data_IF_644179114489
#
_entry.id   IF_644179114489
#
_cell.length_a   1.000
_cell.length_b   1.000
_cell.length_c   1.000
_cell.angle_alpha   90.00
_cell.angle_beta   90.00
_cell.angle_gamma   90.00
#
_symmetry.space_group_name_H-M   'P 1'
#
loop_
_entity.id
_entity.type
_entity.pdbx_description
1 polymer ?
#
# COMPACT_ATOMS: atom_id res chain seq x y z
N UNK A 1 10.65 -6.46 -7.42
CA UNK A 1 11.34 -6.39 -5.83
C UNK A 1 10.83 -7.23 -5.15
N UNK A 2 11.18 -7.68 -4.03
CA UNK A 2 11.02 -8.44 -2.96
C UNK A 2 11.31 -7.74 -2.04
N UNK A 3 10.97 -8.46 -0.34
CA UNK A 3 10.85 -7.09 0.65
C UNK A 3 12.44 -6.62 0.72
N UNK A 4 13.25 -7.10 0.63
CA UNK A 4 14.78 -6.78 0.76
C UNK A 4 15.02 -5.52 0.09
N UNK A 5 14.69 -5.77 -1.10
CA UNK A 5 14.59 -4.68 -2.43
C UNK A 5 13.71 -3.50 -1.91
N UNK A 6 12.40 -3.65 -1.39
CA UNK A 6 11.33 -2.63 -1.02
C UNK A 6 12.16 -1.95 0.17
N UNK A 7 12.86 -2.70 1.17
CA UNK A 7 13.41 -1.73 2.17
C UNK A 7 14.57 -0.94 1.93
N UNK A 8 14.98 -1.06 0.74
CA UNK A 8 16.25 -0.06 0.25
C UNK A 8 15.06 1.29 -0.03
N UNK A 9 14.25 0.99 -0.35
CA UNK A 9 13.36 2.19 -0.99
C UNK A 9 12.75 3.16 -0.16
N UNK A 10 11.16 2.51 0.39
CA UNK A 10 10.56 3.05 1.78
C UNK A 10 11.04 2.60 3.32
N UNK A 11 10.88 3.45 4.10
CA UNK A 11 11.67 3.70 5.40
C UNK A 11 10.41 2.14 6.33
N UNK A 12 9.59 2.01 5.79
CA UNK A 12 8.46 0.99 6.72
C UNK A 12 9.59 -0.34 6.62
N UNK A 13 9.28 -0.91 8.11
CA UNK A 13 9.43 -1.90 8.90
C UNK A 13 8.83 -2.56 9.40
N UNK A 14 9.00 -3.87 9.25
CA UNK A 14 8.06 -5.39 9.95
C UNK A 14 7.78 -4.70 11.46
N UNK A 15 6.84 -4.92 12.04
CA UNK A 15 5.72 -4.89 11.95
C UNK A 15 4.57 -4.38 10.63
N UNK A 16 5.08 -2.77 10.39
CA UNK A 16 4.02 -2.35 8.92
C UNK A 16 4.49 -2.47 7.92
N UNK A 17 5.48 -3.09 7.40
CA UNK A 17 5.62 -3.09 6.81
C UNK A 17 4.85 -4.43 5.25
N UNK A 18 4.06 -3.88 4.78
CA UNK A 18 2.73 -5.13 4.46
C UNK A 18 2.56 -5.04 2.84
N UNK A 19 3.90 -5.19 2.13
CA UNK A 19 4.10 -5.43 1.37
C UNK A 19 4.65 -6.48 0.69
N UNK A 20 4.75 -7.74 0.02
CA UNK A 20 5.62 -8.98 -0.22
C UNK A 20 6.30 -8.22 -1.37
N UNK A 21 5.86 -7.96 -2.43
CA UNK A 21 6.74 -7.73 -3.36
C UNK A 21 5.82 -6.64 -4.42
N UNK A 22 6.53 -5.67 -4.97
CA UNK A 22 6.19 -5.02 -6.18
C UNK A 22 7.13 -4.62 -7.29
N UNK A 23 5.90 -4.89 -8.34
CA UNK A 23 6.85 -4.51 -10.06
C UNK A 23 6.19 -3.02 -10.47
N UNK A 24 7.38 -2.26 -11.17
CA UNK A 24 6.88 -0.61 -11.65
C UNK A 24 7.35 -1.19 -13.25
N UNK A 25 5.80 -1.48 -14.14
CA UNK A 25 5.33 -1.13 -15.28
C UNK A 25 5.10 -0.14 -15.71
N UNK A 26 5.49 0.35 -16.64
CA UNK A 26 5.16 1.53 -17.32
C UNK A 26 4.14 2.58 -16.30
N UNK A 27 4.98 3.22 -15.48
CA UNK A 27 4.70 4.05 -13.99
C UNK A 27 3.45 3.25 -13.50
N UNK A 28 2.86 1.89 -13.49
CA UNK A 28 2.48 1.46 -12.42
C UNK A 28 2.92 0.58 -11.74
N UNK A 29 2.82 0.82 -10.38
CA UNK A 29 3.20 -0.45 -9.16
C UNK A 29 2.14 -1.07 -9.29
N UNK A 30 2.93 -2.27 -8.90
CA UNK A 30 1.97 -3.85 -9.50
C UNK A 30 2.64 -4.41 -7.53
N UNK A 31 1.62 -4.26 -6.56
CA UNK A 31 2.13 -4.85 -5.49
C UNK A 31 1.60 -5.70 -5.10
N UNK A 32 1.91 -6.43 -4.20
CA UNK A 32 1.23 -7.93 -3.65
C UNK A 32 1.50 -8.48 -2.06
N UNK A 33 -0.02 -8.49 -1.50
CA UNK A 33 0.30 -8.82 -0.15
C UNK A 33 -0.54 -10.06 0.07
N UNK A 34 0.03 -11.60 0.74
CA UNK A 34 -0.81 -12.38 1.25
C UNK A 34 -0.99 -12.24 2.54
N UNK A 35 -2.01 -12.24 2.68
CA UNK A 35 -2.31 -12.25 4.28
C UNK A 35 -2.10 -13.63 4.97
N UNK A 36 -1.33 -13.91 6.24
CA UNK A 36 -0.67 -14.76 6.97
C UNK A 36 -1.85 -15.73 7.36
N UNK A 37 -2.66 -14.72 8.56
CA UNK A 37 -3.59 -14.84 9.70
C UNK A 37 -2.99 -14.43 11.05
N UNK A 38 -1.79 -14.17 11.09
CA UNK A 38 -1.19 -14.21 12.25
C UNK A 38 -0.23 -12.35 12.70
N UNK A 39 -0.88 -11.49 11.38
CA UNK A 39 -0.76 -10.31 12.07
C UNK A 39 -1.10 -9.61 13.01
N UNK A 40 -0.66 -8.52 13.61
CA UNK A 40 -1.50 -7.92 14.61
C UNK A 40 -2.57 -7.07 14.07
N UNK A 41 -2.90 -6.78 13.25
CA UNK A 41 -4.14 -5.84 12.94
C UNK A 41 -5.24 -6.83 12.48
N UNK A 42 -5.10 -7.98 12.49
CA UNK A 42 -5.78 -9.46 12.89
C UNK A 42 -6.74 -9.46 14.13
N UNK A 43 -5.70 -9.33 15.54
CA UNK A 43 -6.00 -9.77 16.33
C UNK A 43 -7.15 -8.84 17.11
N UNK A 44 -8.39 -9.33 17.37
CA UNK A 44 -9.30 -8.45 17.86
C UNK A 44 -10.42 -7.88 16.90
N UNK A 45 -9.54 -8.43 15.29
CA UNK A 45 -10.78 -8.03 14.15
C UNK A 45 -11.08 -8.64 13.15
N UNK A 46 -12.21 -9.41 13.83
CA UNK A 46 -13.20 -9.61 14.95
C UNK A 46 -12.84 -10.81 15.51
N UNK A 47 -12.81 -11.15 17.09
CA UNK A 47 -13.08 -12.32 17.68
C UNK A 47 -13.84 -13.29 16.66
N UNK A 48 -13.42 -14.69 16.25
CA UNK A 48 -13.59 -16.20 15.72
C UNK A 48 -13.74 -15.41 14.22
N UNK A 49 -13.53 -14.08 13.98
CA UNK A 49 -13.82 -13.45 12.60
C UNK A 49 -13.04 -12.47 11.91
N UNK A 50 -11.76 -13.07 11.63
CA UNK A 50 -10.80 -12.05 11.05
C UNK A 50 -11.07 -11.37 9.74
N UNK A 51 -10.88 -10.59 9.62
CA UNK A 51 -10.93 -9.64 9.04
C UNK A 51 -9.70 -8.47 8.34
N UNK A 52 -9.21 -8.39 7.48
CA UNK A 52 -7.99 -7.06 6.89
C UNK A 52 -8.56 -5.85 7.20
N UNK A 53 -8.63 -4.67 8.34
CA UNK A 53 -9.28 -3.41 8.57
C UNK A 53 -8.90 -2.69 7.22
N UNK A 54 -10.13 -2.13 7.08
CA UNK A 54 -9.67 -1.29 5.71
C UNK A 54 -8.68 0.09 6.01
N UNK A 55 -8.57 0.41 6.70
CA UNK A 55 -7.27 1.45 6.75
C UNK A 55 -6.08 0.48 6.61
N UNK A 56 -5.69 -0.36 7.52
CA UNK A 56 -4.53 -1.40 6.86
C UNK A 56 -4.61 -1.44 5.27
N UNK A 57 -5.83 -1.91 4.55
CA UNK A 57 -5.60 -1.74 2.88
C UNK A 57 -5.34 -0.61 2.61
N UNK A 58 -5.79 0.80 3.18
CA UNK A 58 -4.96 1.43 2.24
C UNK A 58 -3.78 1.83 2.81
N UNK A 59 -3.34 1.42 3.97
CA UNK A 59 -1.80 1.66 4.37
C UNK A 59 -1.13 0.82 3.04
N UNK A 60 -1.48 -0.38 2.68
CA UNK A 60 -0.87 -1.12 1.30
C UNK A 60 -0.98 -0.67 0.55
N UNK A 61 -2.32 -0.30 -0.27
CA UNK A 61 -2.33 0.89 -1.22
C UNK A 61 -1.09 2.21 -1.15
N UNK A 62 -0.51 2.62 0.26
CA UNK A 62 0.04 3.70 -0.02
C UNK A 62 1.74 3.40 -0.42
N UNK A 63 1.67 1.66 0.56
CA UNK A 63 3.44 1.28 0.31
C UNK A 63 3.47 1.13 -0.90
N UNK A 64 3.03 0.08 -1.52
CA UNK A 64 3.03 -0.11 -3.09
C UNK A 64 2.84 1.00 -3.52
N UNK A 65 2.41 2.27 -3.57
CA UNK A 65 2.41 3.37 -4.67
C UNK A 65 3.63 4.21 -4.64
N UNK A 66 4.25 3.85 -2.69
CA UNK A 66 5.45 4.46 -2.61
C UNK A 66 6.94 4.32 -4.00
N UNK A 67 6.46 2.99 -4.03
CA UNK A 67 7.73 2.59 -5.41
C UNK A 67 7.69 3.37 -6.69
N UNK A 68 6.64 4.34 -6.47
CA UNK A 68 6.61 4.84 -7.58
C UNK A 68 6.90 6.52 -7.76
N UNK A 69 7.91 6.68 -6.41
CA UNK A 69 8.56 7.94 -5.95
C UNK A 69 9.49 8.17 -6.64
N UNK A 70 10.18 9.18 -6.95
CA UNK A 70 11.46 9.15 -8.07
C UNK A 70 12.69 8.48 -7.05
N UNK A 71 13.16 7.45 -7.88
CA UNK A 71 14.32 6.36 -7.40
C UNK A 71 15.76 7.52 -6.85
N UNK A 72 15.76 8.65 -7.32
CA UNK A 72 16.74 9.65 -7.19
C UNK A 72 16.40 10.08 -5.70
N UNK A 73 15.48 10.65 -5.40
CA UNK A 73 15.34 10.58 -4.23
C UNK A 73 15.43 9.75 -2.88
N UNK A 74 16.84 9.75 -2.64
CA UNK A 74 17.56 8.84 -1.76
C UNK A 74 17.12 9.84 -0.25
N UNK A 75 16.56 7.96 0.56
CA UNK A 75 16.62 8.61 2.05
C UNK A 75 15.05 9.63 2.52
N UNK A 76 13.76 9.17 1.99
CA UNK A 76 12.85 9.70 2.28
C UNK A 76 12.01 9.05 3.09
N UNK A 77 10.79 10.08 3.52
CA UNK A 77 9.31 9.86 4.38
C UNK A 77 8.62 10.15 3.77
N UNK A 78 7.52 9.11 3.71
CA UNK A 78 6.66 9.22 2.97
C UNK A 78 5.00 9.61 4.03
N UNK A 79 4.88 10.82 4.29
CA UNK A 79 3.27 10.98 5.18
C UNK A 79 1.79 10.84 4.26
N UNK A 80 0.65 10.23 4.71
CA UNK A 80 -0.41 10.82 4.49
C UNK A 80 -0.36 12.00 4.73
N UNK A 81 -1.30 12.70 3.41
CA UNK A 81 -1.61 14.10 3.82
C UNK A 81 -3.57 13.95 3.60
N UNK A 82 -3.66 13.26 2.52
CA UNK A 82 -5.63 12.66 2.40
C UNK A 82 -5.56 11.75 2.02
N UNK A 83 -6.79 11.49 2.17
CA UNK A 83 -7.62 10.28 1.43
C UNK A 83 -8.83 10.67 0.74
N UNK A 84 -8.80 10.32 -0.33
CA UNK A 84 -10.56 10.54 -1.32
C UNK A 84 -11.25 9.68 -1.71
N UNK A 85 -12.78 9.23 -1.96
CA UNK A 85 -13.44 8.18 -2.62
C UNK A 85 -12.50 7.20 -2.34
N UNK A 86 -12.78 6.89 -1.30
CA UNK A 86 -11.84 5.68 -0.25
C UNK A 86 -13.53 4.26 -0.63
N UNK A 87 -13.30 3.59 -1.34
CA UNK A 87 -14.29 2.58 -1.14
C UNK A 87 -13.92 0.82 -1.04
N UNK A 88 -14.63 0.29 0.01
CA UNK A 88 -14.32 -1.12 0.54
C UNK A 88 -15.38 -2.24 -0.22
N UNK A 89 -15.30 -2.94 -1.38
CA UNK A 89 -15.89 -3.72 -2.03
C UNK A 89 -16.30 -5.18 -1.34
N UNK A 90 -15.40 -5.58 -1.44
CA UNK A 90 -15.41 -7.07 -0.26
C UNK A 90 -14.30 -7.35 0.73
N UNK A 91 -14.54 -8.03 1.35
CA UNK A 91 -13.45 -8.66 2.83
C UNK A 91 -12.48 -9.11 1.87
N UNK A 92 -11.28 -9.30 2.95
CA UNK A 92 -9.72 -9.77 2.39
C UNK A 92 -9.62 -10.55 3.52
N UNK A 93 -9.50 -11.67 3.41
CA UNK A 93 -9.36 -12.89 5.20
C UNK A 93 -8.00 -13.29 4.99
N UNK A 94 -7.66 -13.65 6.02
CA UNK A 94 -6.70 -15.04 5.83
C UNK A 94 -6.38 -15.88 4.87
N UNK A 95 -5.22 -15.87 4.48
CA UNK A 95 -4.88 -16.92 2.99
C UNK A 95 -5.11 -16.08 1.58
N UNK A 96 -5.74 -14.92 1.84
CA UNK A 96 -6.21 -14.09 0.39
C UNK A 96 -4.87 -13.83 0.22
N UNK A 97 -4.20 -13.48 -1.19
CA UNK A 97 -3.82 -12.83 -1.94
C UNK A 97 -3.81 -11.35 -2.61
N UNK A 98 -3.74 -9.85 -2.04
CA UNK A 98 -4.33 -8.75 -2.46
C UNK A 98 -3.21 -8.64 -3.49
N UNK A 99 -3.55 -8.07 -4.57
CA UNK A 99 -3.26 -7.17 -5.81
C UNK A 99 -3.24 -5.78 -5.96
N UNK A 100 -2.61 -5.03 -5.67
CA UNK A 100 -2.58 -3.68 -5.53
C UNK A 100 -2.01 -2.91 -7.11
N UNK A 101 -2.50 -1.16 -7.54
CA UNK A 101 -2.59 -1.17 -8.99
C UNK A 101 -2.25 0.22 -8.79
N UNK A 102 -1.54 0.92 -8.41
CA UNK A 102 -1.09 2.28 -8.18
C UNK A 102 -0.73 3.20 -9.46
N UNK A 103 -1.24 4.31 -9.19
CA UNK A 103 -0.21 5.13 -10.66
C UNK A 103 -0.50 6.42 -10.21
N UNK A 104 0.84 6.79 -10.14
CA UNK A 104 0.49 8.73 -10.03
C UNK A 104 -0.21 9.84 -10.92
N UNK A 105 -1.18 10.49 -10.27
CA UNK A 105 -2.10 11.19 -11.31
C UNK A 105 -1.38 12.23 -11.05
N UNK A 106 -0.75 13.47 -10.02
CA UNK A 106 -0.31 14.74 -10.08
C UNK A 106 1.14 14.51 -8.73
N UNK A 107 1.81 15.87 -9.46
CA UNK A 107 3.13 15.66 -8.42
C UNK A 107 3.16 17.40 -8.32
N UNK A 108 3.06 17.73 -6.83
CA UNK A 108 2.95 19.05 -6.50
C UNK A 108 4.30 19.16 -5.66
N UNK A 109 5.18 19.22 -5.84
CA UNK A 109 6.51 18.99 -4.71
C UNK A 109 6.09 19.95 -3.24
N UNK A 110 6.31 18.93 -2.12
CA UNK A 110 6.40 17.68 -1.64
C UNK A 110 5.70 16.70 -1.21
N UNK A 111 4.24 17.27 -2.42
CA UNK A 111 3.14 16.28 -2.30
C UNK A 111 2.90 15.71 -3.67
N UNK A 112 2.77 14.16 -3.53
CA UNK A 112 2.15 13.36 -4.38
C UNK A 112 0.97 12.82 -4.61
N UNK A 113 0.23 12.92 -5.57
CA UNK A 113 -1.30 12.27 -5.48
C UNK A 113 -1.41 11.52 -6.17
N UNK A 114 -1.90 10.06 -5.83
CA UNK A 114 -1.91 8.79 -6.61
C UNK A 114 -3.09 8.55 -6.65
N UNK A 115 -3.50 7.23 -7.52
CA UNK A 115 -4.88 6.44 -7.62
C UNK A 115 -4.53 5.01 -7.75
N UNK A 116 -5.43 4.64 -6.58
CA UNK A 116 -4.67 2.86 -6.31
C UNK A 116 -6.15 2.23 -6.15
N UNK A 117 -5.79 0.52 -6.40
CA UNK A 117 -6.74 -0.30 -6.28
C UNK A 117 -6.28 -1.47 -5.86
N UNK A 118 -7.38 -2.53 -4.83
CA UNK A 118 -6.45 -3.44 -4.69
C UNK A 118 -7.68 -4.72 -4.75
N UNK A 119 -7.42 -5.82 -5.26
CA UNK A 119 -8.03 -6.61 -5.85
C UNK A 119 -7.72 -8.59 -5.12
N UNK A 120 -8.77 -9.13 -4.81
CA UNK A 120 -8.36 -10.64 -4.70
C UNK A 120 -8.91 -11.38 -5.74
N UNK A 121 -8.52 -12.59 -6.63
CA UNK A 121 -9.00 -13.33 -7.29
C UNK A 121 -9.29 -12.38 -8.38
N UNK A 122 -9.28 -11.30 -9.23
CA UNK A 122 -9.74 -10.24 -9.83
C UNK A 122 -11.14 -9.39 -9.21
N UNK A 123 -11.13 -9.61 -8.28
CA UNK A 123 -12.46 -9.03 -7.58
C UNK A 123 -12.10 -7.29 -6.84
N UNK A 124 -12.54 -7.04 -7.44
CA UNK A 124 -12.46 -5.40 -6.23
C UNK A 124 -12.56 -5.15 -4.89
N UNK A 125 -11.55 -4.86 -3.87
CA UNK A 125 -11.56 -5.21 -2.71
C UNK A 125 -11.33 -3.13 -2.46
N UNK A 126 -10.83 -3.14 -2.80
CA UNK A 126 -10.49 -1.34 -2.24
C UNK A 126 -10.04 -0.78 -3.25
N UNK A 127 -10.21 0.59 -3.19
CA UNK A 127 -10.01 1.78 -4.39
C UNK A 127 -9.75 3.17 -3.48
N UNK A 128 -9.08 4.15 -4.16
CA UNK A 128 -9.09 5.32 -3.67
C UNK A 128 -8.03 6.41 -4.20
N UNK A 129 -8.24 7.18 -3.82
CA UNK A 129 -7.40 8.04 -4.37
C UNK A 129 -6.33 8.58 -3.00
N UNK A 130 -5.01 8.46 -2.65
CA UNK A 130 -4.03 9.09 -1.90
C UNK A 130 -3.37 10.09 -1.95
N UNK A 131 -3.26 11.53 -1.03
CA UNK A 131 -1.94 12.04 -1.35
C UNK A 131 -0.76 11.71 -0.32
N UNK A 132 0.14 11.82 -0.53
CA UNK A 132 1.77 12.14 0.31
C UNK A 132 2.01 12.99 0.23
N UNK A 133 2.71 13.78 1.48
CA UNK A 133 4.16 14.34 1.60
C UNK A 133 4.99 13.98 1.51
N UNK A 134 6.33 14.28 0.89
CA UNK A 134 7.38 13.26 0.49
C UNK A 134 8.87 13.82 1.40
N UNK A 135 9.05 13.67 2.64
CA UNK A 135 10.11 14.62 3.08
C UNK A 135 11.18 13.97 2.68
N UNK A 136 12.08 14.38 2.16
CA UNK A 136 13.56 14.17 1.68
C UNK A 136 14.51 14.41 3.62
N UNK A 137 15.41 12.95 3.62
CA UNK A 137 16.55 13.62 4.32
C UNK A 137 15.67 13.47 6.00
N UNK A 138 15.03 12.47 6.23
CA UNK A 138 13.78 12.02 7.16
C UNK A 138 14.11 10.30 7.47
#
# INVERSE_FOLDING_TARGET
MKKEEIKQIIPHREPMLLIDEVEVVDGIALGKYTVRGDEFFLQGHFPDNPVVPGVILCEMMGQSACLLIDQEINNFTPYFTGMNNVKFKNKVLPGDTIEFKSQITNVKEPFYFIKSSGYVKGKLSVSGELSFAVIKGE
#
